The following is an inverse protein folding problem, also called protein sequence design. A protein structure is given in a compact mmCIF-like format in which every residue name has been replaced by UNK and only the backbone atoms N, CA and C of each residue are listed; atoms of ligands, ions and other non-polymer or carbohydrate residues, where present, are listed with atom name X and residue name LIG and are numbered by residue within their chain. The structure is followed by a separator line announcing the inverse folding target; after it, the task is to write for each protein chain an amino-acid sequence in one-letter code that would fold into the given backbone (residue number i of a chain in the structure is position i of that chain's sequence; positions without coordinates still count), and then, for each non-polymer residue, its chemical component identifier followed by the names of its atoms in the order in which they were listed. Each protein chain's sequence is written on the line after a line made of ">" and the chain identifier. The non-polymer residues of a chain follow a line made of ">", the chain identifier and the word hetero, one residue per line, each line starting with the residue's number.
data_IF_567258131753
#
_entry.id   IF_567258131753
#
_cell.length_a   1.000
_cell.length_b   1.000
_cell.length_c   1.000
_cell.angle_alpha   90.00
_cell.angle_beta   90.00
_cell.angle_gamma   90.00
#
_symmetry.space_group_name_H-M   'P 1'
#
loop_
_entity.id
_entity.type
_entity.pdbx_description
1 polymer ?
#
# COMPACT_ATOMS: atom_id res chain seq x y z
N UNK A 1 23.65 5.26 14.72
CA UNK A 1 22.59 4.34 14.46
C UNK A 1 23.26 2.82 13.73
N UNK A 2 22.87 1.78 14.68
CA UNK A 2 23.87 0.84 13.38
C UNK A 2 23.57 0.54 11.68
N UNK A 3 24.14 -0.15 10.95
CA UNK A 3 23.99 -0.21 9.69
C UNK A 3 22.42 -0.95 9.51
N UNK A 4 22.44 -2.03 10.54
CA UNK A 4 20.81 -2.94 10.58
C UNK A 4 19.84 -2.03 10.63
N UNK A 5 19.67 -0.89 11.51
CA UNK A 5 18.63 0.50 11.47
C UNK A 5 17.98 0.60 10.44
N UNK A 6 19.67 1.00 9.90
CA UNK A 6 19.23 1.58 8.31
C UNK A 6 18.95 1.42 7.07
N UNK A 7 19.30 -0.56 7.29
CA UNK A 7 19.14 -0.98 6.37
C UNK A 7 17.16 -1.58 6.63
N UNK A 8 16.95 -2.05 7.79
CA UNK A 8 15.37 -1.79 8.43
C UNK A 8 14.52 -0.79 8.13
N UNK A 9 15.02 0.71 8.14
CA UNK A 9 14.48 1.97 7.68
C UNK A 9 13.91 1.57 6.33
N UNK A 10 14.85 1.57 5.31
CA UNK A 10 14.66 1.39 3.99
C UNK A 10 13.90 0.27 3.39
N UNK A 11 14.09 -0.53 3.88
CA UNK A 11 13.17 -2.29 3.82
C UNK A 11 11.94 -1.66 3.74
N UNK A 12 11.49 -1.18 5.08
CA UNK A 12 9.67 -0.63 5.33
C UNK A 12 9.45 0.29 4.73
N UNK A 13 9.92 1.31 4.38
CA UNK A 13 9.69 2.18 3.39
C UNK A 13 9.18 1.71 1.93
N UNK A 14 10.18 0.79 1.35
CA UNK A 14 10.35 0.13 -0.03
C UNK A 14 8.72 -0.79 0.19
N UNK A 15 8.20 -1.61 1.57
CA UNK A 15 7.16 -2.10 1.72
C UNK A 15 5.96 -1.84 1.88
N UNK A 16 6.31 -0.08 2.29
CA UNK A 16 5.05 0.71 2.24
C UNK A 16 4.81 1.28 0.64
N UNK A 17 5.48 1.14 0.03
CA UNK A 17 5.45 1.98 -1.53
C UNK A 17 4.98 0.54 -2.42
N UNK A 18 5.70 -0.72 -1.88
CA UNK A 18 5.09 -1.77 -2.21
C UNK A 18 3.30 -2.07 -2.58
N UNK A 19 3.14 -1.86 -1.21
CA UNK A 19 1.60 -1.71 -0.66
C UNK A 19 1.05 -0.97 -1.47
N UNK A 20 1.05 0.33 -1.37
CA UNK A 20 0.43 1.08 -2.37
C UNK A 20 0.12 0.56 -3.54
N UNK A 21 1.23 0.13 -4.28
CA UNK A 21 1.06 -0.19 -5.94
C UNK A 21 0.19 -0.84 -5.90
N UNK A 22 0.18 -1.96 -5.28
CA UNK A 22 -0.18 -3.32 -5.67
C UNK A 22 -1.70 -2.93 -4.96
N UNK A 23 -2.10 -2.87 -3.94
CA UNK A 23 -3.26 -2.06 -3.79
C UNK A 23 -4.18 -1.52 -4.31
N UNK A 24 -3.90 -0.49 -5.26
CA UNK A 24 -4.10 0.32 -6.41
C UNK A 24 -4.32 -0.55 -7.38
N UNK A 25 -3.81 -1.59 -7.44
CA UNK A 25 -3.80 -1.81 -8.94
C UNK A 25 -5.09 -3.40 -8.41
N UNK A 26 -4.92 -3.70 -7.49
CA UNK A 26 -5.54 -4.76 -7.12
C UNK A 26 -6.79 -3.75 -6.98
N UNK A 27 -7.36 -3.03 -6.57
CA UNK A 27 -8.15 -2.07 -6.33
C UNK A 27 -9.27 -1.98 -7.87
N UNK A 28 -8.15 -1.39 -8.78
CA UNK A 28 -9.06 -1.13 -10.07
C UNK A 28 -9.37 -2.82 -10.65
N UNK A 29 -8.66 -3.85 -10.03
CA UNK A 29 -8.92 -4.95 -10.82
C UNK A 29 -10.20 -5.56 -10.21
N UNK A 30 -10.55 -5.60 -8.72
CA UNK A 30 -11.62 -6.21 -8.19
C UNK A 30 -12.86 -4.89 -8.59
N UNK A 31 -12.48 -3.52 -8.62
CA UNK A 31 -13.59 -2.86 -9.06
C UNK A 31 -14.40 -3.01 -10.57
N UNK A 32 -13.93 -3.79 -11.44
CA UNK A 32 -13.47 -4.34 -12.42
C UNK A 32 -14.27 -5.76 -13.01
N UNK A 33 -14.19 -6.64 -12.05
CA UNK A 33 -14.77 -7.96 -11.50
C UNK A 33 -16.42 -7.56 -10.89
N UNK A 34 -16.10 -6.93 -9.83
CA UNK A 34 -18.05 -6.22 -9.05
C UNK A 34 -18.50 -5.51 -9.97
N UNK A 35 -18.09 -4.60 -10.49
CA UNK A 35 -18.84 -4.26 -11.59
C UNK A 35 -19.63 -4.30 -12.84
N UNK A 36 -18.78 -5.47 -13.70
CA UNK A 36 -18.97 -6.18 -14.97
C UNK A 36 -19.28 -7.28 -14.44
N UNK A 37 -18.91 -8.10 -13.62
CA UNK A 37 -19.25 -9.77 -13.21
C UNK A 37 -20.15 -9.46 -12.35
N UNK A 38 -20.47 -9.25 -11.65
CA UNK A 38 -21.29 -8.71 -10.47
C UNK A 38 -20.72 -9.70 -9.59
N UNK A 39 -19.23 -10.03 -9.34
CA UNK A 39 -18.76 -10.14 -7.78
C UNK A 39 -18.64 -9.76 -6.94
N UNK A 40 -18.63 -10.37 -5.61
CA UNK A 40 -18.24 -9.36 -4.65
C UNK A 40 -17.36 -8.10 -4.39
N UNK A 41 -18.06 -7.05 -3.85
CA UNK A 41 -17.41 -5.63 -3.88
C UNK A 41 -15.85 -5.96 -2.24
N UNK A 42 -16.11 -6.94 -1.47
CA UNK A 42 -15.44 -6.99 -0.57
C UNK A 42 -14.04 -6.83 -0.74
N UNK A 43 -13.41 -7.83 -1.87
CA UNK A 43 -11.88 -7.49 -2.24
C UNK A 43 -11.80 -6.32 -2.85
N UNK A 44 -12.67 -5.25 -3.21
CA UNK A 44 -12.45 -3.84 -3.69
C UNK A 44 -12.07 -3.18 -3.14
N UNK A 45 -13.18 -3.35 -1.73
CA UNK A 45 -13.09 -2.74 -0.57
C UNK A 45 -12.00 -3.20 0.16
N UNK A 46 -11.46 -3.99 0.50
CA UNK A 46 -9.90 -4.48 0.86
C UNK A 46 -8.82 -4.39 0.52
N UNK A 47 -8.48 -4.16 -0.92
CA UNK A 47 -7.48 -3.71 -1.76
C UNK A 47 -7.67 -1.88 -1.94
N UNK A 48 -8.51 -1.70 -2.04
CA UNK A 48 -8.51 -0.08 -1.75
C UNK A 48 -8.07 -0.10 -0.25
N UNK A 49 -8.47 -0.06 0.85
CA UNK A 49 -7.92 -0.04 2.48
C UNK A 49 -6.45 -0.34 2.23
N UNK A 50 -6.03 -1.42 1.32
CA UNK A 50 -4.38 -1.65 2.05
C UNK A 50 -3.68 -0.59 0.98
N UNK A 51 -4.49 -0.58 -0.20
CA UNK A 51 -3.64 1.00 -0.84
C UNK A 51 -3.63 2.30 0.05
N UNK A 52 -4.38 2.80 0.59
CA UNK A 52 -4.77 4.46 1.44
C UNK A 52 -3.73 3.68 2.43
N UNK A 53 -3.83 2.70 3.32
CA UNK A 53 -3.06 2.60 4.69
C UNK A 53 -1.53 2.40 4.34
N UNK A 54 -1.31 1.85 2.57
CA UNK A 54 0.26 2.24 2.17
C UNK A 54 0.40 3.64 2.02
N UNK A 55 -0.05 3.75 0.91
CA UNK A 55 0.44 5.26 0.90
C UNK A 55 0.24 6.38 2.65
N UNK A 56 -0.33 5.80 3.44
CA UNK A 56 -0.28 6.77 4.36
C UNK A 56 0.99 6.74 5.23
N UNK A 57 1.84 5.00 5.60
CA UNK A 57 2.65 4.97 5.67
C UNK A 57 3.63 5.21 5.30
N UNK A 58 3.71 5.57 4.19
CA UNK A 58 4.98 5.66 3.12
C UNK A 58 4.90 7.25 3.56
N UNK A 59 3.87 8.03 3.73
CA UNK A 59 4.29 9.44 3.58
C UNK A 59 4.82 9.58 4.64
N UNK A 60 3.91 8.99 5.84
CA UNK A 60 4.83 9.24 7.77
C UNK A 60 6.36 8.89 7.52
N UNK A 61 6.99 7.45 6.88
CA UNK A 61 7.76 7.10 7.02
C UNK A 61 8.76 8.24 6.18
N UNK A 62 8.20 8.96 5.23
CA UNK A 62 9.05 9.54 4.03
C UNK A 62 9.12 11.49 5.28
N UNK A 63 8.28 11.79 5.50
CA UNK A 63 8.22 13.05 6.52
C UNK A 63 8.94 12.94 7.74
N UNK A 64 8.83 11.52 8.52
CA UNK A 64 10.03 11.15 9.24
C UNK A 64 11.38 11.35 9.05
N UNK A 65 11.57 11.09 7.65
CA UNK A 65 13.26 11.13 7.66
C UNK A 65 13.49 12.61 7.25
N UNK A 66 13.03 13.00 6.68
CA UNK A 66 13.07 14.92 6.50
C UNK A 66 13.55 15.70 7.33
N UNK A 67 12.47 14.81 8.79
CA UNK A 67 12.66 15.87 10.12
C UNK A 67 13.93 15.62 10.81
#
# INVERSE_FOLDING_TARGET
>A
MKIAELMNRESMGNLFGWSWIIGTFSAVYFFIQAFFYHDSWIPFLVASIIGVVGKQLLKDFEAGKNG
#
